data_IF_830041475166
#
_entry.id   IF_830041475166
#
_cell.length_a   1.000
_cell.length_b   1.000
_cell.length_c   1.000
_cell.angle_alpha   90.00
_cell.angle_beta   90.00
_cell.angle_gamma   90.00
#
_symmetry.space_group_name_H-M   'P 1'
#
loop_
_entity.id
_entity.type
_entity.pdbx_description
1 polymer ?
#
# COMPACT_ATOMS: atom_id res chain seq x y z
N UNK A 1 -2.24 -9.16 -15.80
CA UNK A 1 -0.80 -9.25 -15.75
C UNK A 1 -0.17 -9.63 -14.36
N UNK A 2 -1.24 -8.61 -13.54
CA UNK A 2 -0.26 -8.72 -12.02
C UNK A 2 -0.85 -9.14 -10.87
N UNK A 3 -1.71 -9.87 -10.92
CA UNK A 3 -2.64 -10.81 -9.94
C UNK A 3 -1.87 -11.69 -9.10
N UNK A 4 -0.69 -11.79 -9.17
CA UNK A 4 0.12 -13.18 -8.42
C UNK A 4 1.87 -13.02 -8.22
N UNK A 5 1.98 -11.43 -7.77
CA UNK A 5 3.52 -11.05 -7.36
C UNK A 5 3.73 -12.33 -6.36
N UNK A 6 4.46 -13.77 -6.50
CA UNK A 6 4.34 -14.18 -5.06
C UNK A 6 5.10 -13.59 -4.00
N UNK A 7 6.47 -12.35 -4.31
CA UNK A 7 7.38 -12.06 -3.62
C UNK A 7 6.18 -11.02 -2.65
N UNK A 8 5.01 -10.61 -2.97
CA UNK A 8 3.97 -10.01 -2.06
C UNK A 8 2.97 -11.24 -1.74
N UNK A 9 3.76 -11.54 -0.10
CA UNK A 9 2.93 -12.47 0.53
C UNK A 9 1.39 -11.55 1.59
N UNK A 10 0.30 -11.92 0.90
CA UNK A 10 -0.40 -10.95 2.19
C UNK A 10 -0.67 -11.97 3.55
N UNK A 11 -0.03 -10.95 4.46
CA UNK A 11 -0.24 -11.88 5.94
C UNK A 11 -1.32 -11.22 6.55
N UNK A 12 -2.28 -10.09 5.99
CA UNK A 12 -3.54 -9.43 7.01
C UNK A 12 -4.43 -8.36 6.06
N UNK A 13 -5.52 -8.38 6.21
CA UNK A 13 -6.44 -7.74 5.35
C UNK A 13 -7.73 -7.52 6.58
N UNK A 14 -7.94 -6.25 6.82
CA UNK A 14 -8.48 -5.64 7.86
C UNK A 14 -9.34 -4.51 7.58
N UNK A 15 -10.30 -3.53 7.84
CA UNK A 15 -11.22 -2.44 8.19
C UNK A 15 -10.88 -2.10 9.39
N UNK A 16 -9.94 -0.75 9.47
CA UNK A 16 -9.44 -0.03 10.71
C UNK A 16 -10.17 0.52 11.64
N UNK A 17 -10.30 0.98 12.83
CA UNK A 17 -11.66 2.20 13.54
C UNK A 17 -11.68 3.16 12.98
N UNK A 18 -10.48 3.83 11.87
CA UNK A 18 -11.08 4.70 10.94
C UNK A 18 -12.00 4.52 9.52
N UNK A 19 -12.24 3.49 9.76
CA UNK A 19 -12.81 3.02 8.09
C UNK A 19 -12.14 2.84 6.62
N UNK A 20 -10.35 2.89 7.33
CA UNK A 20 -8.88 2.34 6.22
C UNK A 20 -9.28 0.88 5.89
N UNK A 21 -9.48 0.49 4.77
CA UNK A 21 -9.30 -0.96 4.34
C UNK A 21 -7.56 -1.44 4.44
N UNK A 22 -7.10 -2.00 5.42
CA UNK A 22 -5.50 -2.03 5.51
C UNK A 22 -4.78 -3.37 4.81
N UNK A 23 -4.40 -3.52 4.37
CA UNK A 23 -3.03 -4.49 3.21
C UNK A 23 -1.69 -4.89 4.11
N UNK A 24 -1.33 -5.80 5.00
CA UNK A 24 -0.33 -6.04 5.26
C UNK A 24 0.01 -7.46 4.58
N UNK A 25 1.11 -6.98 4.18
CA UNK A 25 2.39 -7.43 3.37
C UNK A 25 3.77 -7.84 3.75
N UNK A 26 4.16 -9.28 3.79
CA UNK A 26 5.44 -9.65 3.43
C UNK A 26 6.09 -9.51 2.52
N UNK A 27 7.81 -8.85 2.34
CA UNK A 27 8.57 -9.14 1.11
C UNK A 27 9.12 -9.97 1.33
N UNK A 28 8.65 -11.23 -0.11
CA UNK A 28 9.67 -12.31 -0.02
C UNK A 28 10.80 -11.99 -1.18
N UNK A 29 10.76 -11.23 -2.15
CA UNK A 29 11.55 -10.62 -3.05
C UNK A 29 13.53 -10.80 -2.03
N UNK A 30 14.27 -10.21 -3.19
CA UNK A 30 15.70 -9.64 -2.53
C UNK A 30 15.54 -8.93 -1.45
N UNK A 31 16.66 -9.13 -0.54
CA UNK A 31 16.72 -8.14 0.69
C UNK A 31 17.37 -6.68 0.17
N UNK A 32 17.01 -5.95 0.27
CA UNK A 32 17.89 -4.36 0.15
C UNK A 32 16.86 -3.77 -1.16
N UNK A 33 16.40 -4.71 -2.20
CA UNK A 33 15.84 -4.32 -3.04
C UNK A 33 14.11 -3.51 -2.96
N UNK A 34 14.37 -2.34 -2.36
CA UNK A 34 13.74 -1.47 -2.38
C UNK A 34 12.55 -0.85 -3.56
N UNK A 35 13.25 -0.84 -4.78
CA UNK A 35 13.15 -1.08 -6.37
C UNK A 35 12.20 -1.63 -6.74
N UNK A 36 12.39 -2.96 -6.48
CA UNK A 36 11.79 -3.99 -7.07
C UNK A 36 9.95 -4.41 -5.93
N UNK A 37 10.28 -4.06 -4.47
CA UNK A 37 9.23 -4.10 -3.48
C UNK A 37 8.15 -2.83 -4.15
N UNK A 38 8.47 -1.58 -4.50
CA UNK A 38 7.88 -0.48 -4.90
C UNK A 38 7.10 -0.72 -6.01
N UNK A 39 7.92 -1.56 -7.12
CA UNK A 39 7.23 -1.65 -8.33
C UNK A 39 5.98 -2.89 -8.45
N UNK A 40 6.19 -3.98 -7.10
CA UNK A 40 5.22 -4.90 -6.81
C UNK A 40 3.95 -4.30 -6.18
N UNK A 41 4.62 -3.69 -5.48
CA UNK A 41 3.22 -2.59 -4.91
C UNK A 41 2.44 -2.03 -6.11
N UNK A 42 3.25 -0.78 -7.12
CA UNK A 42 2.52 -0.18 -7.95
C UNK A 42 1.72 -1.04 -8.70
N UNK A 43 2.47 -2.41 -9.32
CA UNK A 43 1.80 -3.37 -9.63
C UNK A 43 0.00 -3.55 -8.96
N UNK A 44 0.51 -3.96 -7.72
CA UNK A 44 -0.69 -4.42 -7.16
C UNK A 44 -1.79 -3.29 -7.34
N UNK A 45 -1.43 -1.61 -6.75
CA UNK A 45 -2.19 -0.92 -7.29
C UNK A 45 -2.92 -0.39 -8.52
N UNK A 46 -2.25 -0.96 -9.07
CA UNK A 46 -2.73 -0.64 -10.60
C UNK A 46 -3.84 -1.82 -11.02
N UNK A 47 -3.99 -2.51 -10.35
CA UNK A 47 -5.19 -3.97 -10.12
C UNK A 47 -6.88 -3.27 -9.76
N UNK A 48 -6.65 -2.03 -9.20
CA UNK A 48 -7.74 -1.60 -8.46
C UNK A 48 -7.61 0.19 -8.21
N UNK A 49 -6.67 1.06 -9.09
CA UNK A 49 -6.81 2.08 -9.44
C UNK A 49 -7.36 2.97 -10.49
N UNK A 50 -8.50 3.91 -10.38
CA UNK A 50 -9.11 4.48 -10.95
C UNK A 50 -8.36 5.72 -11.50
N UNK A 51 -8.94 6.23 -12.36
CA UNK A 51 -8.22 7.66 -13.11
C UNK A 51 -8.01 8.67 -12.56
N UNK A 52 -8.69 8.96 -11.24
CA UNK A 52 -8.19 9.98 -10.03
C UNK A 52 -7.16 8.85 -8.83
N UNK A 53 -6.69 8.28 -8.72
CA UNK A 53 -5.77 7.34 -7.54
C UNK A 53 -4.87 8.06 -7.16
N UNK A 54 -4.85 8.88 -6.05
CA UNK A 54 -3.44 9.47 -5.52
C UNK A 54 -2.99 8.27 -4.59
N UNK A 55 -1.89 8.29 -4.86
CA UNK A 55 -0.86 7.12 -3.89
C UNK A 55 0.32 8.07 -3.26
N UNK A 56 0.04 7.85 -1.66
CA UNK A 56 1.67 9.01 -1.05
C UNK A 56 2.42 7.22 -0.47
N UNK A 57 3.43 7.59 -0.49
CA UNK A 57 4.46 6.53 0.02
C UNK A 57 5.41 7.30 1.12
N UNK A 58 5.30 6.26 2.06
CA UNK A 58 6.01 6.93 3.55
C UNK A 58 6.95 5.72 3.82
N UNK A 59 8.17 5.83 4.31
CA UNK A 59 8.95 4.83 5.44
C UNK A 59 8.36 5.16 6.70
N UNK A 60 8.06 3.96 7.41
CA UNK A 60 7.88 3.78 8.85
C UNK A 60 8.86 2.79 9.46
N UNK A 61 9.24 3.60 10.43
CA UNK A 61 10.00 2.85 11.32
C UNK A 61 9.49 2.14 12.69
N UNK A 62 9.43 1.02 12.65
CA UNK A 62 8.80 -0.02 13.62
C UNK A 62 9.15 0.41 14.81
N UNK A 63 8.51 1.25 16.10
CA UNK A 63 8.86 1.48 17.32
C UNK A 63 9.19 -0.17 18.49
N UNK A 64 9.77 -0.88 17.49
CA UNK A 64 9.77 -1.95 18.49
C UNK A 64 10.40 -3.45 17.54
N UNK A 65 11.64 -3.90 18.73
CA UNK A 65 12.48 -4.68 18.44
C UNK A 65 12.37 -5.41 16.64
N UNK A 66 13.51 -4.57 16.19
CA UNK A 66 13.90 -5.24 14.70
C UNK A 66 14.10 -4.05 13.53
N UNK A 67 15.38 -4.08 12.74
CA UNK A 67 16.02 -2.94 11.79
C UNK A 67 14.80 -2.82 10.85
N UNK A 68 13.84 -4.33 10.52
CA UNK A 68 13.28 -4.06 9.34
C UNK A 68 12.11 -2.98 9.30
N UNK A 69 12.88 -2.31 7.94
CA UNK A 69 12.18 -1.16 7.55
C UNK A 69 10.68 -1.11 6.46
N UNK A 70 9.66 -0.88 7.27
CA UNK A 70 8.40 -1.00 6.40
C UNK A 70 8.16 0.36 5.87
N UNK A 71 7.61 0.06 4.63
CA UNK A 71 7.13 0.94 3.67
C UNK A 71 5.18 1.05 4.02
N UNK A 72 5.06 2.32 3.84
CA UNK A 72 3.34 2.23 4.07
C UNK A 72 2.89 3.53 2.40
N UNK A 73 2.10 2.43 1.98
CA UNK A 73 1.38 3.32 0.90
C UNK A 73 -0.20 3.61 1.33
N UNK A 74 -0.21 4.76 1.16
CA UNK A 74 -1.36 5.25 1.20
C UNK A 74 -2.34 5.65 -0.15
N UNK A 75 -3.45 4.88 -0.04
CA UNK A 75 -4.21 5.03 -1.79
C UNK A 75 -5.33 5.42 -1.67
N UNK A 76 -5.56 6.70 -1.90
CA UNK A 76 -7.11 6.68 -2.10
C UNK A 76 -7.44 6.59 -3.61
N UNK A 77 -8.71 5.93 -3.81
CA UNK A 77 -9.76 5.76 -5.01
C UNK A 77 -10.77 7.05 -4.93
N UNK A 78 -11.02 7.42 -6.34
CA UNK A 78 -12.44 7.96 -6.54
C UNK A 78 -11.99 9.50 -6.99
N UNK A 79 -13.18 10.44 -7.82
CA UNK A 79 -12.66 11.30 -8.92
C UNK A 79 -12.55 12.82 -8.29
N UNK A 80 -11.38 13.56 -8.57
CA UNK A 80 -11.18 14.71 -7.99
C UNK A 80 -11.87 16.06 -8.45
N UNK A 81 -13.33 15.99 -8.96
CA UNK A 81 -14.07 16.80 -10.15
C UNK A 81 -14.10 18.14 -9.00
N UNK A 82 -13.73 19.28 -10.10
CA UNK A 82 -13.76 20.86 -9.15
C UNK A 82 -14.91 21.59 -8.20
N UNK A 83 -16.19 20.69 -8.70
CA UNK A 83 -17.17 21.29 -7.77
C UNK A 83 -17.00 20.09 -6.55
N UNK A 84 -16.49 19.09 -6.44
CA UNK A 84 -16.20 18.08 -5.49
C UNK A 84 -15.35 19.06 -4.21
N UNK A 85 -16.60 19.14 -3.02
CA UNK A 85 -15.97 19.29 -1.68
C UNK A 85 -15.03 17.55 -1.78
N UNK A 86 -13.73 17.71 -1.66
CA UNK A 86 -13.32 16.65 -1.41
C UNK A 86 -13.67 16.45 -0.38
N UNK A 87 -14.25 15.44 -0.17
CA UNK A 87 -14.70 14.05 0.80
C UNK A 87 -14.70 12.79 -0.04
N UNK A 88 -13.68 12.20 -0.26
CA UNK A 88 -13.48 10.52 -0.86
C UNK A 88 -14.22 10.13 -0.47
N UNK A 89 -15.21 9.19 -0.84
CA UNK A 89 -16.13 8.08 -0.80
C UNK A 89 -16.02 7.11 -0.13
N UNK A 90 -14.61 7.22 0.94
CA UNK A 90 -14.72 6.46 1.79
C UNK A 90 -13.69 5.20 1.98
N UNK A 91 -13.15 5.05 0.86
CA UNK A 91 -11.92 3.88 0.75
C UNK A 91 -10.48 3.93 0.83
N UNK A 92 -10.15 4.92 1.23
CA UNK A 92 -8.68 4.50 1.35
C UNK A 92 -8.20 3.01 1.72
N UNK A 93 -6.95 2.58 1.07
CA UNK A 93 -6.35 1.22 1.03
C UNK A 93 -4.73 1.69 1.73
N UNK A 94 -4.60 1.54 2.86
CA UNK A 94 -3.27 1.19 3.39
C UNK A 94 -2.68 0.18 3.17
N UNK A 95 -1.77 0.15 2.83
CA UNK A 95 -0.89 -1.07 2.18
C UNK A 95 0.75 -1.06 2.94
N UNK A 96 0.41 -2.11 4.52
CA UNK A 96 1.81 -1.75 5.26
C UNK A 96 2.68 -2.97 3.96
N UNK A 97 3.87 -2.88 4.19
CA UNK A 97 4.58 -3.74 3.36
C UNK A 97 6.26 -3.54 4.11
N UNK A 98 6.72 -5.24 4.86
CA UNK A 98 7.47 -5.60 5.89
C UNK A 98 8.40 -6.01 5.47
N UNK A 99 9.74 -6.60 5.53
CA UNK A 99 10.97 -7.13 5.25
C UNK A 99 11.34 -6.35 4.40
N UNK A 100 11.75 -5.94 3.83
CA UNK A 100 12.20 -4.89 2.43
C UNK A 100 13.71 -4.43 3.01
N UNK A 101 14.32 -5.04 3.91
CA UNK A 101 15.82 -4.85 4.54
C UNK A 101 16.61 -5.20 3.71
#
# INVERSE_FOLDING_TARGET
WCQRDRRLALTGAYTDGTGEYVLDFEWHGEIGAVGDARAAVFCLIGSFAESATYVRQRRVTSGGDGPAMKLQFEVGTGDLAPDARFKPHGHAVLINLSGVL
#
